data_IF_815425708257
#
_entry.id   IF_815425708257
#
_cell.length_a   1.000
_cell.length_b   1.000
_cell.length_c   1.000
_cell.angle_alpha   90.00
_cell.angle_beta   90.00
_cell.angle_gamma   90.00
#
_symmetry.space_group_name_H-M   'P 1'
#
loop_
_entity.id
_entity.type
_entity.pdbx_description
1 polymer ?
#
# COMPACT_ATOMS: atom_id res chain seq x y z
N UNK A 1 -32.11 -22.51 67.94
CA UNK A 1 -31.28 -21.66 67.40
C UNK A 1 -29.64 -21.51 66.71
N UNK A 2 -29.24 -21.23 65.85
CA UNK A 2 -27.58 -21.37 65.61
C UNK A 2 -26.69 -22.18 65.27
N UNK A 3 -27.29 -23.18 64.39
CA UNK A 3 -26.25 -23.77 63.79
C UNK A 3 -26.07 -24.15 62.07
N UNK A 4 -27.40 -23.99 61.45
CA UNK A 4 -27.68 -24.18 60.52
C UNK A 4 -27.73 -23.13 59.01
N UNK A 5 -26.86 -22.05 59.82
CA UNK A 5 -26.75 -20.89 58.36
C UNK A 5 -25.27 -20.50 58.03
N UNK A 6 -24.48 -20.79 58.61
CA UNK A 6 -23.01 -21.10 58.22
C UNK A 6 -22.68 -21.58 56.98
N UNK A 7 -23.50 -22.77 56.25
CA UNK A 7 -22.48 -23.38 55.06
C UNK A 7 -22.79 -23.02 54.07
N UNK A 8 -23.87 -22.10 53.97
CA UNK A 8 -24.50 -21.15 52.61
C UNK A 8 -23.97 -20.11 52.28
N UNK A 9 -23.00 -19.42 53.40
CA UNK A 9 -22.20 -18.59 53.41
C UNK A 9 -21.07 -18.70 52.46
N UNK A 10 -20.55 -20.07 52.54
CA UNK A 10 -19.43 -20.52 51.78
C UNK A 10 -19.46 -20.67 50.78
N UNK A 11 -20.74 -21.66 50.09
CA UNK A 11 -20.95 -21.93 48.72
C UNK A 11 -21.53 -20.70 47.89
N UNK A 12 -21.67 -19.79 48.48
CA UNK A 12 -21.77 -18.47 47.49
C UNK A 12 -20.37 -17.41 47.08
N UNK A 13 -19.09 -17.66 48.54
CA UNK A 13 -18.28 -17.08 48.42
C UNK A 13 -17.10 -17.63 47.18
N UNK A 14 -17.23 -19.02 47.04
CA UNK A 14 -16.63 -20.29 45.89
C UNK A 14 -17.55 -19.64 44.59
N UNK A 15 -18.50 -19.72 44.56
CA UNK A 15 -18.67 -19.08 42.99
C UNK A 15 -18.80 -17.66 42.55
N UNK A 16 -18.53 -16.38 43.55
CA UNK A 16 -18.20 -15.50 43.30
C UNK A 16 -16.54 -15.16 43.03
N UNK A 17 -16.06 -16.03 42.40
CA UNK A 17 -14.22 -16.06 43.13
C UNK A 17 -13.76 -16.71 41.04
N UNK A 18 -14.97 -16.77 40.55
CA UNK A 18 -14.18 -17.69 39.38
C UNK A 18 -14.60 -16.48 37.95
N UNK A 19 -13.51 -16.05 38.42
CA UNK A 19 -12.50 -15.39 37.13
C UNK A 19 -13.05 -14.18 36.10
N UNK A 20 -13.86 -13.38 37.15
CA UNK A 20 -13.68 -12.20 36.10
C UNK A 20 -11.87 -11.88 35.70
N UNK A 21 -11.15 -12.79 34.82
CA UNK A 21 -10.28 -12.23 34.16
C UNK A 21 -10.59 -11.25 33.02
N UNK A 22 -10.24 -10.18 33.78
CA UNK A 22 -10.18 -8.89 33.18
C UNK A 22 -8.94 -9.16 32.05
N UNK A 23 -8.91 -9.53 31.12
CA UNK A 23 -8.53 -9.82 29.65
C UNK A 23 -8.00 -8.35 29.02
N UNK A 24 -6.82 -8.22 29.58
CA UNK A 24 -6.60 -6.25 29.69
C UNK A 24 -5.69 -6.52 28.00
N UNK A 25 -6.49 -7.14 26.85
CA UNK A 25 -5.76 -6.34 25.88
C UNK A 25 -5.14 -5.31 25.59
N UNK A 26 -4.27 -5.22 25.96
CA UNK A 26 -3.15 -4.00 25.48
C UNK A 26 -2.79 -4.66 24.01
N UNK A 27 -3.14 -4.09 23.21
CA UNK A 27 -2.83 -3.99 22.03
C UNK A 27 -1.76 -3.20 21.58
N UNK A 28 -0.59 -4.14 21.85
CA UNK A 28 0.68 -3.55 21.42
C UNK A 28 0.56 -3.23 20.15
N UNK A 29 0.52 -2.02 19.36
CA UNK A 29 0.29 -1.55 18.47
C UNK A 29 2.02 -2.18 17.33
N UNK A 30 1.79 -2.77 16.38
CA UNK A 30 3.08 -3.17 15.95
C UNK A 30 3.71 -1.67 15.42
N UNK A 31 4.72 -1.51 15.67
CA UNK A 31 5.40 -0.13 15.12
C UNK A 31 5.37 -0.49 13.79
N UNK A 32 4.93 0.04 12.29
CA UNK A 32 5.03 -0.18 11.19
C UNK A 32 6.32 -0.08 10.65
N UNK A 33 6.80 -1.55 10.37
CA UNK A 33 8.31 -2.06 9.75
C UNK A 33 8.81 -1.15 8.84
N UNK A 34 9.49 -0.66 8.50
CA UNK A 34 9.98 -0.53 7.31
C UNK A 34 11.15 -1.33 6.71
N UNK A 35 11.51 -1.92 5.30
CA UNK A 35 11.96 -2.25 4.31
C UNK A 35 12.98 -1.63 3.39
N UNK A 36 14.15 -1.86 3.61
CA UNK A 36 15.29 -1.22 2.51
C UNK A 36 15.39 -2.61 1.55
N UNK A 37 14.42 -2.14 0.10
CA UNK A 37 14.82 -2.95 -0.72
C UNK A 37 15.51 -2.45 -2.36
N UNK A 38 16.12 -3.62 -2.52
CA UNK A 38 17.03 -3.27 -4.08
C UNK A 38 16.10 -3.84 -5.39
N UNK A 39 15.43 -2.79 -6.39
CA UNK A 39 15.01 -2.69 -7.09
C UNK A 39 15.73 -2.78 -8.44
N UNK A 40 15.91 -4.32 -9.19
CA UNK A 40 16.42 -4.16 -10.34
C UNK A 40 15.45 -4.19 -11.22
N UNK A 41 14.87 -2.98 -12.42
CA UNK A 41 14.11 -3.17 -13.17
C UNK A 41 14.70 -2.34 -14.49
N UNK A 42 14.45 -3.77 -15.77
CA UNK A 42 15.22 -2.83 -17.31
C UNK A 42 14.90 -1.51 -17.45
N UNK A 43 13.57 -1.12 -16.84
CA UNK A 43 13.81 0.36 -16.92
C UNK A 43 14.79 1.52 -16.24
N UNK A 44 15.75 1.02 -15.22
CA UNK A 44 16.52 1.38 -14.89
C UNK A 44 17.74 1.18 -15.07
N UNK A 45 19.00 1.80 -15.44
CA UNK A 45 20.38 1.51 -15.81
C UNK A 45 21.13 0.94 -14.49
N UNK A 46 20.55 1.47 -13.42
CA UNK A 46 21.29 1.18 -11.99
C UNK A 46 20.21 0.58 -10.95
N UNK A 47 20.44 -0.20 -10.10
CA UNK A 47 19.40 -0.69 -8.99
C UNK A 47 19.04 0.59 -7.78
N UNK A 48 17.22 0.30 -7.92
CA UNK A 48 16.91 1.44 -6.98
C UNK A 48 17.41 0.63 -5.76
N UNK A 49 17.66 2.17 -4.79
CA UNK A 49 17.34 1.42 -3.33
C UNK A 49 15.75 2.20 -2.82
N UNK A 50 14.80 1.54 -2.31
CA UNK A 50 13.69 2.09 -2.34
C UNK A 50 12.96 1.44 -0.63
N UNK A 51 12.20 2.08 -0.47
CA UNK A 51 11.59 1.95 0.66
C UNK A 51 9.88 1.22 0.88
N UNK A 52 10.20 0.47 1.45
CA UNK A 52 8.72 -0.40 1.41
C UNK A 52 8.32 -0.50 3.04
N UNK A 53 6.88 0.08 2.96
CA UNK A 53 6.40 -0.28 4.35
C UNK A 53 5.00 -1.10 4.24
N UNK A 54 5.27 -1.59 5.83
CA UNK A 54 3.87 -2.76 5.83
C UNK A 54 3.12 -2.20 6.04
N UNK A 55 1.78 -2.44 6.07
CA UNK A 55 0.14 -2.20 6.37
C UNK A 55 -0.63 -3.01 6.55
N UNK A 56 -1.23 -2.75 7.77
CA UNK A 56 -2.25 -3.06 8.53
C UNK A 56 -3.59 -2.91 8.43
N UNK A 57 -4.56 -3.97 9.13
CA UNK A 57 -5.54 -4.24 9.27
C UNK A 57 -6.24 -3.19 10.85
N UNK A 58 -7.70 -3.06 10.86
CA UNK A 58 -7.90 -2.50 12.14
C UNK A 58 -7.84 -3.73 13.64
N UNK A 59 -7.32 -4.67 13.16
CA UNK A 59 -7.04 -5.92 14.01
C UNK A 59 -5.45 -6.21 14.32
N UNK A 60 -4.49 -5.28 13.96
CA UNK A 60 -3.15 -5.24 13.71
C UNK A 60 -2.49 -6.52 12.76
N UNK A 61 -3.13 -6.98 11.90
CA UNK A 61 -2.71 -8.02 11.16
C UNK A 61 -2.25 -7.76 9.86
N UNK A 62 -1.30 -7.86 9.53
CA UNK A 62 -0.52 -7.48 8.05
C UNK A 62 -1.48 -7.57 6.78
N UNK A 63 -1.60 -6.68 5.96
CA UNK A 63 -2.73 -7.12 5.26
C UNK A 63 -1.63 -6.61 3.48
N UNK A 64 -0.34 -5.94 3.62
CA UNK A 64 0.14 -5.62 2.39
C UNK A 64 1.29 -4.46 3.10
N UNK A 65 1.62 -4.22 1.82
CA UNK A 65 2.52 -3.16 1.79
C UNK A 65 2.48 -2.11 0.85
N UNK A 66 3.29 -0.86 1.08
CA UNK A 66 3.21 0.18 0.07
C UNK A 66 4.59 0.95 -0.04
N UNK A 67 4.37 1.74 -0.99
CA UNK A 67 5.64 2.20 -1.09
C UNK A 67 5.29 3.69 -2.20
N UNK A 68 6.58 4.81 -2.25
CA UNK A 68 6.10 6.28 -2.63
C UNK A 68 6.88 5.94 -3.63
N UNK A 69 6.20 6.58 -5.37
CA UNK A 69 6.75 5.88 -6.16
C UNK A 69 6.76 7.42 -6.80
N UNK A 70 7.63 8.56 -7.59
CA UNK A 70 7.65 9.47 -7.86
C UNK A 70 7.46 9.70 -9.43
N UNK A 71 6.48 10.22 -9.93
CA UNK A 71 6.41 10.64 -11.50
C UNK A 71 7.14 12.31 -12.06
N UNK A 72 8.19 12.03 -12.59
CA UNK A 72 9.11 13.43 -12.47
C UNK A 72 8.58 13.35 -13.66
N UNK A 73 8.48 14.91 -14.40
CA UNK A 73 8.03 15.45 -15.46
C UNK A 73 8.48 17.04 -15.76
N UNK A 74 9.33 17.38 -16.76
CA UNK A 74 9.74 18.47 -16.89
C UNK A 74 9.56 19.39 -18.28
N UNK A 75 9.04 20.33 -17.45
CA UNK A 75 8.43 21.35 -19.06
C UNK A 75 8.81 22.48 -18.43
N UNK A 76 9.17 23.15 -19.88
CA UNK A 76 9.94 24.45 -20.38
C UNK A 76 10.88 24.68 -18.89
N UNK A 77 11.82 23.70 -19.05
CA UNK A 77 12.53 23.98 -17.70
C UNK A 77 12.66 23.68 -16.24
N UNK A 78 11.14 23.85 -15.91
CA UNK A 78 10.65 23.38 -14.49
C UNK A 78 10.16 21.91 -14.13
N UNK A 79 10.88 21.18 -13.36
CA UNK A 79 10.73 19.94 -13.22
C UNK A 79 9.46 20.01 -12.12
N UNK A 80 8.33 19.25 -12.23
CA UNK A 80 7.30 18.76 -11.17
C UNK A 80 7.82 17.32 -10.61
N UNK A 81 7.61 17.16 -9.30
CA UNK A 81 7.23 15.82 -9.05
C UNK A 81 6.12 15.62 -8.21
N UNK A 82 5.45 14.55 -8.72
CA UNK A 82 4.50 14.27 -8.59
C UNK A 82 4.39 13.25 -7.65
N UNK A 83 4.02 12.87 -6.65
CA UNK A 83 3.82 11.16 -5.36
C UNK A 83 2.92 10.76 -5.77
N UNK A 84 3.31 9.05 -6.40
CA UNK A 84 2.26 8.37 -6.31
C UNK A 84 2.29 7.01 -4.92
N UNK A 85 1.00 7.16 -4.42
CA UNK A 85 1.13 6.32 -3.14
C UNK A 85 1.31 4.82 -4.02
N UNK A 86 1.78 3.93 -4.09
CA UNK A 86 1.19 1.82 -4.85
C UNK A 86 0.77 1.32 -3.54
N UNK A 87 0.30 0.36 -3.52
CA UNK A 87 -0.54 -0.17 -2.49
C UNK A 87 -0.55 -2.12 -2.94
N UNK A 88 -0.10 -2.95 -2.16
CA UNK A 88 -0.18 -4.32 -2.81
C UNK A 88 -0.28 -4.86 -1.52
N UNK A 89 -1.07 -6.58 -2.16
CA UNK A 89 -1.29 -7.39 -0.92
C UNK A 89 0.16 -8.32 -0.27
N UNK A 90 -0.37 -8.99 0.64
CA UNK A 90 1.05 -9.61 0.95
C UNK A 90 1.62 -10.73 0.31
N UNK A 91 0.99 -10.78 -1.13
CA UNK A 91 1.43 -11.53 -2.07
C UNK A 91 2.05 -11.31 -3.50
N UNK A 92 1.86 -9.24 -2.61
CA UNK A 92 3.13 -8.67 -3.68
C UNK A 92 1.80 -8.29 -4.60
N UNK A 93 0.43 -8.84 -5.31
CA UNK A 93 -0.36 -8.35 -6.00
C UNK A 93 -0.63 -6.84 -5.99
N UNK A 94 -0.55 -6.04 -6.78
CA UNK A 94 -0.87 -4.84 -6.54
C UNK A 94 -2.47 -4.72 -6.97
N UNK A 95 -2.87 -3.48 -5.57
CA UNK A 95 -4.35 -3.01 -4.98
C UNK A 95 -4.66 -1.74 -5.64
N UNK A 96 -4.08 -0.81 -5.54
CA UNK A 96 -4.59 0.46 -5.36
C UNK A 96 -3.14 1.21 -6.02
N UNK A 97 -3.85 2.70 -6.65
CA UNK A 97 -2.69 3.81 -5.75
C UNK A 97 -3.52 5.00 -5.53
N UNK A 98 -2.55 5.47 -5.03
CA UNK A 98 -3.37 6.71 -4.23
C UNK A 98 -2.40 8.21 -4.71
N UNK A 99 -3.43 9.14 -4.99
CA UNK A 99 -2.19 10.80 -5.25
C UNK A 99 -2.39 11.53 -4.10
N UNK A 100 -1.66 11.97 -3.53
CA UNK A 100 -1.75 13.42 -2.37
C UNK A 100 -2.88 14.13 -2.78
N UNK A 101 -3.41 15.25 -1.68
CA UNK A 101 -4.57 16.00 -2.17
C UNK A 101 -3.37 17.05 -2.58
N UNK A 102 -4.57 17.56 -4.10
CA UNK A 102 -3.84 18.41 -4.99
C UNK A 102 -3.00 17.48 -5.87
N UNK A 103 -2.72 16.86 -5.97
CA UNK A 103 -2.01 16.62 -7.33
C UNK A 103 -2.71 15.85 -8.29
N UNK A 104 -2.47 16.43 -9.55
CA UNK A 104 -3.23 15.80 -10.70
C UNK A 104 -1.53 15.29 -11.47
N UNK A 105 -2.10 14.57 -12.07
CA UNK A 105 -1.12 13.53 -13.09
C UNK A 105 -0.92 14.24 -14.32
N UNK A 106 0.23 13.76 -15.02
CA UNK A 106 -0.12 14.66 -16.23
C UNK A 106 0.07 13.42 -17.76
N UNK A 107 0.32 13.56 -18.97
CA UNK A 107 0.87 12.62 -20.24
C UNK A 107 1.74 13.29 -20.46
N UNK A 108 2.28 13.15 -21.16
CA UNK A 108 3.65 13.27 -21.77
C UNK A 108 3.43 14.43 -22.92
N UNK A 109 2.51 14.96 -23.27
CA UNK A 109 2.06 16.03 -23.77
C UNK A 109 1.58 17.32 -23.11
N UNK A 110 1.98 16.86 -21.57
CA UNK A 110 1.70 17.87 -20.70
C UNK A 110 0.45 18.26 -20.49
N UNK A 111 -0.36 17.14 -20.92
CA UNK A 111 -1.96 17.57 -20.21
C UNK A 111 -2.11 17.25 -19.05
N UNK A 112 -3.73 17.44 -18.13
CA UNK A 112 -3.91 16.73 -17.32
C UNK A 112 -4.33 15.41 -17.86
N UNK A 113 -4.19 14.32 -16.74
CA UNK A 113 -5.20 12.95 -17.16
C UNK A 113 -6.41 13.40 -16.30
N UNK A 114 -7.28 12.83 -17.44
CA UNK A 114 -9.13 12.99 -17.56
C UNK A 114 -9.05 11.20 -16.81
N UNK A 115 -10.92 11.51 -16.57
CA UNK A 115 -11.46 10.64 -15.36
C UNK A 115 -10.78 8.93 -16.51
N UNK A 116 -10.51 8.39 -17.61
CA UNK A 116 -10.52 8.00 -18.24
C UNK A 116 -8.89 7.20 -18.29
N UNK A 117 -8.20 8.40 -17.75
CA UNK A 117 -6.35 7.58 -17.83
C UNK A 117 -5.96 7.46 -16.53
N UNK A 118 -6.87 7.59 -15.59
CA UNK A 118 -6.81 7.04 -14.44
C UNK A 118 -7.53 5.83 -14.30
N UNK A 119 -8.56 5.61 -15.11
CA UNK A 119 -8.95 4.19 -15.10
C UNK A 119 -7.70 2.97 -15.83
N UNK A 120 -7.40 3.66 -17.33
CA UNK A 120 -6.56 2.78 -17.85
C UNK A 120 -5.16 2.77 -17.06
N UNK A 121 -4.93 3.95 -16.18
CA UNK A 121 -3.74 3.00 -15.56
C UNK A 121 -3.51 2.42 -14.29
N UNK A 122 -4.93 2.22 -13.90
CA UNK A 122 -5.43 1.00 -12.97
C UNK A 122 -5.16 -0.11 -13.31
N UNK A 123 -5.96 -0.38 -14.37
CA UNK A 123 -5.93 -1.74 -15.58
C UNK A 123 -5.03 -2.04 -15.64
N UNK A 124 -3.66 -1.21 -15.99
CA UNK A 124 -1.65 -1.24 -16.66
C UNK A 124 -1.59 -2.10 -15.49
N UNK A 125 -1.35 -1.18 -14.28
CA UNK A 125 -1.16 -1.33 -13.76
C UNK A 125 -1.48 -2.88 -12.51
N UNK A 126 -2.80 -3.31 -12.72
CA UNK A 126 -3.71 -4.58 -12.30
C UNK A 126 -3.28 -5.61 -12.99
N UNK A 127 -2.58 -5.28 -14.24
CA UNK A 127 -2.45 -6.88 -15.41
C UNK A 127 -1.16 -7.43 -15.25
N UNK A 128 -1.23 -8.14 -14.20
CA UNK A 128 0.02 -8.97 -14.30
C UNK A 128 0.89 -9.69 -15.83
N UNK A 129 -0.09 -9.54 -16.52
CA UNK A 129 0.69 -10.55 -18.14
C UNK A 129 0.67 -9.02 -18.83
N UNK A 130 0.91 -7.67 -18.30
CA UNK A 130 0.78 -6.56 -19.63
C UNK A 130 2.26 -6.58 -19.47
N UNK A 131 3.13 -6.37 -20.77
CA UNK A 131 3.98 -6.46 -21.14
C UNK A 131 4.82 -5.45 -20.78
N UNK A 132 4.44 -4.27 -19.91
CA UNK A 132 5.46 -3.17 -19.51
C UNK A 132 6.19 -3.70 -18.19
N UNK A 133 6.13 -4.90 -17.62
CA UNK A 133 6.90 -5.36 -16.98
C UNK A 133 8.38 -5.65 -17.17
N UNK A 134 8.64 -5.86 -18.70
CA UNK A 134 9.86 -6.29 -19.22
C UNK A 134 10.50 -5.32 -20.46
N UNK A 135 9.58 -4.25 -20.02
CA UNK A 135 10.33 -2.71 -20.82
C UNK A 135 11.15 -1.77 -20.58
N UNK A 136 11.81 -1.88 -21.08
CA UNK A 136 13.00 -0.38 -20.61
C UNK A 136 12.45 0.85 -20.98
N UNK A 137 12.52 1.76 -20.28
CA UNK A 137 12.41 2.90 -20.26
C UNK A 137 12.27 3.69 -21.73
N UNK A 138 13.26 3.41 -22.59
CA UNK A 138 13.15 3.80 -23.95
C UNK A 138 12.07 2.56 -25.24
N UNK A 139 12.00 1.68 -24.74
CA UNK A 139 10.85 0.50 -25.34
C UNK A 139 9.45 1.37 -25.01
N UNK A 140 9.64 1.98 -24.20
CA UNK A 140 8.09 3.04 -23.82
C UNK A 140 8.40 4.08 -23.97
N UNK A 141 9.12 4.93 -24.40
CA UNK A 141 9.23 6.11 -25.29
C UNK A 141 9.04 5.59 -26.40
N UNK A 142 9.99 4.81 -27.19
CA UNK A 142 10.03 4.46 -28.58
C UNK A 142 8.72 3.99 -29.07
N UNK A 143 7.74 3.05 -28.73
CA UNK A 143 6.87 2.64 -29.26
C UNK A 143 5.81 3.53 -29.09
N UNK A 144 5.97 5.35 -28.50
CA UNK A 144 4.95 5.83 -28.59
C UNK A 144 5.24 6.58 -29.49
N UNK A 145 6.68 6.89 -30.00
CA UNK A 145 7.14 7.77 -31.42
C UNK A 145 6.13 6.91 -32.24
N UNK A 146 6.60 5.71 -32.34
CA UNK A 146 5.79 4.54 -33.66
C UNK A 146 4.66 4.64 -34.23
N UNK A 147 4.12 5.09 -32.90
CA UNK A 147 2.04 5.25 -32.64
C UNK A 147 1.84 6.42 -33.26
N UNK A 148 2.39 7.63 -33.36
CA UNK A 148 2.40 8.68 -33.91
C UNK A 148 2.73 9.20 -35.28
N UNK A 149 3.94 8.39 -35.93
CA UNK A 149 3.76 8.47 -37.47
C UNK A 149 2.91 7.54 -38.06
N UNK A 150 1.63 7.03 -37.89
CA UNK A 150 0.55 5.94 -38.38
C UNK A 150 -0.51 6.96 -38.62
N UNK A 151 -0.97 8.21 -37.81
CA UNK A 151 -1.92 9.20 -38.30
C UNK A 151 -1.75 10.47 -38.95
#
# INVERSE_FOLDING_TARGET
MVQRKIIWAFLTFFLFSFSYEKVNSISKSREKKMHRIVLSHPAYEDSLICELRETYDKQNRLVGFNMDVLSVYCAEHVCSVDTVHLFWNVMGQYLRYELPEGVTLEKNDGKPFVKQDYELLHEILNDENARFNKLSYNDIVKKMMLSMDLN
#
